data_IF_467738931317
#
_entry.id   IF_467738931317
#
_cell.length_a   1.000
_cell.length_b   1.000
_cell.length_c   1.000
_cell.angle_alpha   90.00
_cell.angle_beta   90.00
_cell.angle_gamma   90.00
#
_symmetry.space_group_name_H-M   'P 1'
#
loop_
_entity.id
_entity.type
_entity.pdbx_description
1 polymer ?
#
# COMPACT_ATOMS: atom_id res chain seq x y z
N UNK A 1 -11.75 -24.15 2.55
CA UNK A 1 -12.03 -22.82 2.33
C UNK A 1 -11.31 -21.46 2.74
N UNK A 2 -10.90 -20.69 1.92
CA UNK A 2 -10.03 -19.79 2.62
C UNK A 2 -11.32 -19.01 3.22
N UNK A 3 -10.36 -19.01 4.80
CA UNK A 3 -11.34 -18.17 5.63
C UNK A 3 -10.82 -16.66 5.56
N UNK A 4 -11.89 -15.93 5.08
CA UNK A 4 -11.54 -14.38 4.64
C UNK A 4 -11.45 -14.30 2.88
N UNK A 5 -12.33 -13.96 2.17
CA UNK A 5 -12.57 -13.38 1.09
C UNK A 5 -12.77 -11.59 1.11
N UNK A 6 -11.70 -11.02 0.80
CA UNK A 6 -11.66 -9.72 1.17
C UNK A 6 -11.68 -9.21 -0.58
N UNK A 7 -12.86 -7.84 -0.97
CA UNK A 7 -12.97 -7.61 -2.17
C UNK A 7 -13.14 -6.45 -1.86
N UNK A 8 -12.23 -5.49 -2.72
CA UNK A 8 -11.87 -4.66 -2.97
C UNK A 8 -12.89 -3.55 -4.34
N UNK A 9 -13.37 -2.54 -4.48
CA UNK A 9 -13.97 -2.18 -5.54
C UNK A 9 -12.76 -1.33 -6.09
N UNK A 10 -12.69 -1.77 -7.26
CA UNK A 10 -12.02 -1.34 -8.26
C UNK A 10 -11.45 0.11 -8.02
N UNK A 11 -10.40 0.69 -8.33
CA UNK A 11 -9.78 2.17 -8.20
C UNK A 11 -10.77 3.19 -9.35
N UNK A 12 -11.67 3.79 -8.80
CA UNK A 12 -12.20 4.96 -9.70
C UNK A 12 -11.61 6.22 -10.36
N UNK A 13 -10.44 6.21 -9.67
CA UNK A 13 -8.98 7.03 -10.40
C UNK A 13 -8.31 6.22 -11.08
N UNK A 14 -7.07 7.08 -11.97
CA UNK A 14 -5.83 6.68 -12.68
C UNK A 14 -5.00 7.89 -12.11
N UNK A 15 -3.97 7.05 -12.37
CA UNK A 15 -2.55 7.75 -11.82
C UNK A 15 -1.47 7.25 -12.38
N UNK A 16 -0.57 8.05 -12.65
CA UNK A 16 0.80 7.79 -13.46
C UNK A 16 1.52 6.78 -11.87
N UNK A 17 1.07 7.26 -11.07
CA UNK A 17 2.22 6.90 -9.49
C UNK A 17 1.37 5.94 -8.46
N UNK A 18 1.46 4.66 -8.59
CA UNK A 18 1.08 4.16 -7.63
C UNK A 18 1.85 3.37 -6.16
N UNK A 19 1.56 3.45 -5.03
CA UNK A 19 2.71 2.56 -4.16
C UNK A 19 1.68 2.03 -2.85
N UNK A 20 2.74 0.95 -2.79
CA UNK A 20 2.21 -0.20 -2.00
C UNK A 20 2.76 -0.16 -0.86
N UNK A 21 2.98 0.52 0.32
CA UNK A 21 3.70 0.89 1.46
C UNK A 21 3.54 -0.63 2.37
N UNK A 22 2.26 -0.97 2.29
CA UNK A 22 2.40 -2.53 3.16
C UNK A 22 2.53 -3.53 3.01
N UNK A 23 2.01 -4.80 3.69
CA UNK A 23 1.88 -5.98 3.12
C UNK A 23 2.75 -6.98 2.36
N UNK A 24 3.63 -6.44 2.23
CA UNK A 24 5.12 -7.09 1.70
C UNK A 24 6.09 -7.75 1.87
N UNK A 25 5.66 -8.23 3.67
CA UNK A 25 6.84 -8.88 4.35
C UNK A 25 6.62 -10.48 3.74
N UNK A 26 7.55 -11.28 3.70
CA UNK A 26 8.45 -11.80 3.93
C UNK A 26 7.71 -13.33 2.91
N UNK A 27 6.50 -13.81 3.49
CA UNK A 27 5.83 -15.08 3.00
C UNK A 27 4.65 -15.72 2.48
N UNK A 28 4.35 -13.88 1.93
CA UNK A 28 3.10 -13.95 1.31
C UNK A 28 3.14 -14.17 -0.06
N UNK A 29 2.57 -14.96 -0.79
CA UNK A 29 1.92 -14.82 -2.60
C UNK A 29 1.89 -13.35 -2.78
N UNK A 30 2.41 -12.36 -3.64
CA UNK A 30 1.83 -11.18 -3.88
C UNK A 30 2.02 -10.72 -5.65
N UNK A 31 0.60 -10.59 -6.13
CA UNK A 31 0.42 -10.50 -7.34
C UNK A 31 -0.07 -8.85 -7.39
N UNK A 32 0.82 -7.98 -8.53
CA UNK A 32 0.44 -7.20 -8.88
C UNK A 32 -0.21 -6.85 -10.46
N UNK A 33 -1.46 -6.47 -10.29
CA UNK A 33 -2.14 -6.20 -11.65
C UNK A 33 -1.97 -5.07 -11.86
N UNK A 34 -1.62 -4.63 -12.91
CA UNK A 34 -1.30 -3.06 -14.01
C UNK A 34 -2.16 -3.04 -15.32
N UNK A 35 -3.38 -2.26 -14.83
CA UNK A 35 -4.34 -2.25 -16.35
C UNK A 35 -4.12 -0.71 -16.69
N UNK A 36 -3.71 -0.75 -18.29
CA UNK A 36 -3.94 0.41 -18.61
C UNK A 36 -5.39 0.69 -19.58
N UNK A 37 -6.06 1.37 -19.16
CA UNK A 37 -7.58 1.93 -20.26
C UNK A 37 -7.40 2.85 -20.80
N UNK A 38 -6.37 3.09 -21.63
CA UNK A 38 -5.81 3.93 -22.71
C UNK A 38 -6.45 3.05 -23.78
N UNK A 39 -7.43 3.40 -24.99
CA UNK A 39 -8.03 2.64 -26.17
C UNK A 39 -6.88 2.44 -26.85
N UNK A 40 -6.19 3.28 -27.04
CA UNK A 40 -4.82 4.06 -28.00
C UNK A 40 -3.75 4.07 -27.94
N UNK A 41 -2.75 4.13 -26.63
CA UNK A 41 -1.34 4.64 -26.20
C UNK A 41 -1.22 3.31 -25.09
N UNK A 42 0.35 3.18 -25.36
CA UNK A 42 0.89 2.01 -24.79
C UNK A 42 1.43 2.69 -23.16
N UNK A 43 0.66 1.98 -22.21
CA UNK A 43 1.74 2.97 -20.93
C UNK A 43 3.15 1.93 -20.75
N UNK A 44 4.06 2.45 -20.89
CA UNK A 44 5.52 2.17 -20.57
C UNK A 44 5.61 2.35 -18.92
N UNK A 45 5.89 1.31 -17.90
CA UNK A 45 5.71 0.74 -16.76
C UNK A 45 7.08 0.80 -15.93
N UNK A 46 7.53 1.32 -15.22
CA UNK A 46 8.29 0.72 -14.20
C UNK A 46 7.96 0.53 -13.02
N UNK A 47 8.30 -1.05 -12.51
CA UNK A 47 7.47 -1.49 -11.01
C UNK A 47 9.44 -1.66 -10.43
N UNK A 48 9.53 -0.69 -9.14
CA UNK A 48 10.51 -0.06 -8.55
C UNK A 48 9.89 -1.23 -7.36
N UNK A 49 11.42 -2.21 -6.69
CA UNK A 49 10.93 -2.98 -5.11
C UNK A 49 12.03 -2.09 -4.70
N UNK A 50 11.60 -2.12 -3.17
CA UNK A 50 12.40 -1.26 -2.76
C UNK A 50 12.20 -1.91 -1.27
N UNK A 51 13.44 -2.67 -0.85
CA UNK A 51 13.66 -3.34 0.14
C UNK A 51 14.04 -2.17 1.46
N UNK A 52 13.53 -2.85 2.80
CA UNK A 52 12.98 -2.07 3.93
C UNK A 52 15.07 -2.47 4.57
N UNK A 53 15.81 -3.22 3.89
CA UNK A 53 16.88 -3.49 4.49
C UNK A 53 18.47 -2.97 3.82
N UNK A 54 19.00 -2.18 4.61
CA UNK A 54 20.34 -1.55 4.03
C UNK A 54 21.12 -2.28 3.31
N UNK A 55 21.33 -4.12 3.67
CA UNK A 55 22.48 -4.96 2.93
C UNK A 55 21.89 -5.38 1.88
N UNK A 56 20.70 -4.71 1.52
CA UNK A 56 20.02 -5.70 0.42
C UNK A 56 20.24 -4.20 -1.52
N UNK A 57 21.46 -4.43 -2.00
CA UNK A 57 21.67 -3.58 -2.87
C UNK A 57 20.36 -2.96 -3.17
N UNK A 58 20.94 -2.19 -4.57
CA UNK A 58 19.69 -1.62 -5.34
C UNK A 58 19.75 -2.86 -6.75
N UNK A 59 18.06 -2.83 -6.30
CA UNK A 59 17.26 -3.57 -7.20
C UNK A 59 16.81 -2.52 -8.37
N UNK A 60 17.18 -3.13 -9.65
CA UNK A 60 16.74 -2.62 -11.17
C UNK A 60 15.41 -2.84 -11.17
N UNK A 61 14.63 -2.23 -11.66
CA UNK A 61 13.11 -1.55 -11.63
C UNK A 61 13.02 -2.69 -12.84
N UNK A 62 11.72 -3.16 -12.88
CA UNK A 62 11.10 -4.13 -13.93
C UNK A 62 10.45 -2.81 -14.96
N UNK A 63 11.05 -3.06 -15.83
CA UNK A 63 10.50 -2.09 -17.13
C UNK A 63 9.33 -3.26 -17.88
N UNK A 64 8.12 -2.76 -17.89
CA UNK A 64 7.45 -3.06 -18.77
C UNK A 64 6.60 -2.33 -19.20
N UNK A 65 6.08 -2.81 -20.66
CA UNK A 65 4.80 -2.37 -21.74
C UNK A 65 3.36 -2.41 -21.28
N UNK A 66 2.64 -1.95 -21.21
CA UNK A 66 1.24 -2.52 -21.27
C UNK A 66 0.40 -2.04 -22.06
N UNK A 67 -0.10 -2.89 -22.92
CA UNK A 67 -1.01 -2.27 -24.50
C UNK A 67 -2.11 -1.51 -24.09
N UNK A 68 -2.83 -0.78 -24.82
CA UNK A 68 -3.89 0.09 -24.72
C UNK A 68 -5.10 -1.05 -24.51
N UNK A 69 -6.07 -1.10 -23.51
CA UNK A 69 -6.98 -1.88 -23.54
C UNK A 69 -6.72 -3.18 -22.70
N UNK A 70 -5.48 -3.00 -21.67
CA UNK A 70 -4.94 -4.29 -21.48
C UNK A 70 -4.16 -4.46 -20.00
N UNK A 71 -3.65 -5.50 -19.33
CA UNK A 71 -3.54 -5.50 -18.27
C UNK A 71 -2.22 -6.54 -18.28
N UNK A 72 -0.97 -6.37 -17.35
CA UNK A 72 0.01 -7.00 -17.04
C UNK A 72 -0.13 -7.95 -15.88
N UNK A 73 0.33 -8.60 -15.13
CA UNK A 73 0.45 -8.80 -14.06
C UNK A 73 2.18 -9.40 -13.26
N UNK A 74 2.53 -9.01 -12.46
CA UNK A 74 3.69 -8.89 -11.80
C UNK A 74 3.88 -9.87 -10.86
N UNK A 75 4.60 -10.70 -10.59
CA UNK A 75 4.33 -11.76 -9.70
C UNK A 75 5.58 -12.24 -8.76
N UNK A 76 5.40 -12.00 -6.84
CA UNK A 76 6.14 -12.64 -6.00
C UNK A 76 6.05 -13.77 -5.14
N UNK A 77 5.94 -14.32 -6.86
CA UNK A 77 5.30 -16.24 -5.69
C UNK A 77 6.64 -16.75 -5.76
N UNK A 78 7.38 -17.00 -4.41
CA UNK A 78 8.66 -17.27 -4.16
C UNK A 78 8.20 -18.89 -4.33
N UNK A 79 9.23 -19.49 -5.14
CA UNK A 79 8.95 -21.02 -5.19
C UNK A 79 7.96 -21.72 -6.23
N UNK A 80 7.08 -20.75 -6.74
CA UNK A 80 5.97 -21.32 -7.74
C UNK A 80 7.04 -20.90 -9.44
N UNK A 81 7.21 -21.90 -10.04
CA UNK A 81 7.75 -21.83 -11.35
C UNK A 81 6.14 -21.77 -11.95
N UNK A 82 6.00 -20.70 -12.75
CA UNK A 82 4.59 -20.35 -13.36
C UNK A 82 5.00 -20.34 -14.70
N UNK A 83 4.52 -21.25 -15.69
CA UNK A 83 4.32 -21.31 -17.20
C UNK A 83 3.77 -20.39 -17.83
N UNK A 84 2.87 -19.21 -17.28
CA UNK A 84 1.85 -18.55 -18.23
C UNK A 84 2.25 -17.46 -18.29
N UNK A 85 2.93 -17.10 -19.82
CA UNK A 85 3.54 -16.02 -20.59
C UNK A 85 3.29 -14.71 -20.29
N UNK A 86 1.99 -14.55 -19.73
CA UNK A 86 1.33 -13.31 -19.17
C UNK A 86 1.83 -12.65 -18.21
N UNK A 87 2.30 -13.44 -17.03
CA UNK A 87 2.58 -12.91 -15.94
C UNK A 87 4.20 -12.95 -15.89
N UNK A 88 4.87 -11.88 -14.79
CA UNK A 88 6.15 -11.32 -15.00
C UNK A 88 6.63 -11.91 -13.63
N UNK A 89 7.61 -12.88 -13.52
CA UNK A 89 8.18 -13.42 -12.88
C UNK A 89 9.15 -12.53 -12.26
N UNK A 90 8.71 -11.74 -10.75
CA UNK A 90 9.84 -10.87 -9.70
C UNK A 90 10.21 -11.45 -8.54
N UNK A 91 10.20 -13.04 -8.53
CA UNK A 91 10.52 -13.61 -7.09
C UNK A 91 11.92 -14.03 -7.28
N UNK A 92 12.52 -13.88 -8.23
CA UNK A 92 14.74 -13.86 -8.38
C UNK A 92 14.59 -12.26 -8.15
N UNK A 93 14.21 -11.06 -7.77
CA UNK A 93 14.79 -9.45 -7.65
C UNK A 93 15.14 -9.54 -6.19
N UNK A 94 14.45 -10.24 -5.50
CA UNK A 94 13.96 -10.23 -3.94
C UNK A 94 14.30 -11.56 -3.49
N UNK A 95 15.40 -11.47 -2.18
CA UNK A 95 15.37 -13.32 -1.80
C UNK A 95 13.94 -13.02 -0.66
N UNK A 96 13.50 -14.00 -0.20
CA UNK A 96 12.81 -14.90 0.53
C UNK A 96 12.73 -14.07 1.78
N UNK A 97 12.00 -13.70 2.47
CA UNK A 97 11.95 -13.55 4.05
C UNK A 97 12.38 -11.79 4.10
N UNK A 98 13.00 -11.05 2.96
CA UNK A 98 13.13 -9.88 3.27
C UNK A 98 11.76 -8.84 2.76
N UNK A 99 11.74 -8.14 3.66
CA UNK A 99 10.60 -7.18 3.68
C UNK A 99 10.90 -5.96 2.59
N UNK A 100 10.23 -5.37 2.04
CA UNK A 100 9.95 -4.66 0.83
C UNK A 100 8.48 -4.04 0.69
N UNK A 101 8.66 -3.04 -0.16
CA UNK A 101 7.96 -2.70 -0.59
C UNK A 101 7.63 -1.55 -2.18
N UNK A 102 6.48 -1.36 -2.89
CA UNK A 102 6.37 -1.25 -4.42
C UNK A 102 6.16 -0.28 -4.60
N UNK A 103 6.74 0.76 -5.82
CA UNK A 103 5.95 1.52 -6.32
C UNK A 103 5.81 1.70 -8.06
N UNK A 104 4.50 1.54 -8.53
CA UNK A 104 4.58 1.30 -9.94
C UNK A 104 4.22 2.52 -10.91
N UNK A 105 5.13 3.07 -11.03
CA UNK A 105 5.07 4.03 -12.20
C UNK A 105 4.91 4.25 -13.67
N UNK A 106 4.04 4.75 -14.46
CA UNK A 106 3.95 5.26 -15.64
C UNK A 106 5.36 6.12 -16.21
N UNK A 107 5.90 5.49 -16.95
CA UNK A 107 7.02 6.86 -17.50
C UNK A 107 7.08 7.01 -17.81
N UNK A 108 5.85 7.61 -19.05
CA UNK A 108 5.11 7.96 -20.41
C UNK A 108 3.86 9.18 -19.95
N UNK A 109 3.79 8.41 -18.91
CA UNK A 109 2.63 9.89 -18.69
C UNK A 109 1.24 9.44 -18.80
N UNK A 110 1.13 8.24 -19.29
CA UNK A 110 -0.06 7.39 -19.32
C UNK A 110 -1.10 7.09 -18.67
N UNK A 111 -2.12 7.50 -17.57
CA UNK A 111 -2.93 6.75 -16.57
C UNK A 111 -2.81 5.10 -16.53
N UNK A 112 -2.77 4.82 -15.56
CA UNK A 112 -2.63 3.46 -15.01
C UNK A 112 -3.77 3.37 -13.86
N UNK A 113 -3.78 1.96 -13.80
CA UNK A 113 -4.50 1.73 -13.07
C UNK A 113 -3.60 0.37 -11.55
N UNK A 114 -3.28 0.22 -10.65
CA UNK A 114 -2.46 -0.38 -10.17
C UNK A 114 -3.23 -1.21 -8.91
N UNK A 115 -3.66 -2.71 -8.59
CA UNK A 115 -3.99 -3.55 -7.72
C UNK A 115 -2.99 -4.54 -7.75
N UNK A 116 -2.96 -4.73 -5.71
CA UNK A 116 -2.24 -6.20 -5.23
C UNK A 116 -3.40 -6.85 -4.51
N UNK A 117 -2.83 -7.91 -5.04
CA UNK A 117 -3.35 -9.51 -4.59
C UNK A 117 -2.39 -9.50 -3.39
N UNK A 118 -3.05 -10.25 -1.89
CA UNK A 118 -1.84 -10.68 -1.28
C UNK A 118 -2.58 -12.16 -0.73
N UNK A 119 -1.78 -13.14 -1.22
CA UNK A 119 -2.19 -14.44 -0.06
C UNK A 119 -1.36 -15.05 0.47
N UNK A 120 -1.57 -15.07 1.73
CA UNK A 120 -0.97 -15.32 2.76
C UNK A 120 -0.87 -16.80 3.46
N UNK A 121 0.18 -17.71 3.87
CA UNK A 121 -0.18 -19.23 4.38
C UNK A 121 -0.57 -18.68 5.66
N UNK A 122 -1.97 -19.44 6.15
CA UNK A 122 -2.01 -19.34 7.59
C UNK A 122 -2.21 -20.55 7.58
N UNK A 123 -2.19 -20.81 9.28
CA UNK A 123 -2.00 -22.60 9.87
C UNK A 123 -3.25 -22.93 9.18
N UNK A 124 -2.85 -24.10 7.89
CA UNK A 124 -3.73 -24.46 6.97
C UNK A 124 -4.87 -24.34 6.43
N UNK A 125 -4.99 -22.77 6.34
CA UNK A 125 -5.57 -22.27 5.66
C UNK A 125 -5.10 -20.95 4.84
N UNK A 126 -5.83 -20.75 3.67
CA UNK A 126 -5.17 -19.24 3.18
C UNK A 126 -6.02 -18.19 3.38
N UNK A 127 -5.19 -16.89 3.39
CA UNK A 127 -5.90 -15.54 3.54
C UNK A 127 -5.56 -14.83 2.88
N UNK A 128 -7.08 -14.61 2.31
CA UNK A 128 -6.67 -13.21 0.96
C UNK A 128 -6.92 -12.08 1.32
N UNK A 129 -5.92 -11.10 0.84
CA UNK A 129 -6.36 -9.43 0.65
C UNK A 129 -6.22 -8.91 -1.16
N UNK A 130 -7.05 -7.95 -0.81
CA UNK A 130 -6.83 -7.07 -2.57
C UNK A 130 -6.99 -5.74 -1.78
N UNK A 131 -6.26 -5.44 -2.30
CA UNK A 131 -5.93 -3.98 -2.37
C UNK A 131 -6.03 -2.85 -3.09
N UNK A 132 -6.16 -1.81 -3.91
CA UNK A 132 -5.57 -1.05 -4.87
C UNK A 132 -4.15 0.08 -4.26
N UNK A 133 -3.24 0.49 -4.82
CA UNK A 133 -2.26 1.03 -4.75
C UNK A 133 -2.64 2.52 -4.52
N UNK A 134 -1.79 3.06 -3.71
CA UNK A 134 -2.35 4.53 -3.00
C UNK A 134 -1.39 5.48 -3.97
N UNK A 135 -2.64 6.21 -4.69
CA UNK A 135 -2.15 7.28 -5.70
C UNK A 135 -1.55 8.44 -4.57
N UNK A 136 -0.44 8.38 -4.88
CA UNK A 136 0.71 9.30 -3.86
C UNK A 136 0.66 11.17 -4.48
N UNK A 137 -0.68 11.58 -4.21
CA UNK A 137 -1.04 13.00 -4.62
C UNK A 137 -1.11 13.77 -3.41
N UNK A 138 -1.66 13.27 -2.01
CA UNK A 138 -1.95 13.72 -0.74
C UNK A 138 -0.85 14.36 -0.27
N UNK A 139 -0.27 15.18 0.34
CA UNK A 139 -0.23 15.54 1.90
C UNK A 139 -0.53 15.69 3.37
N UNK A 140 -2.15 15.14 3.10
CA UNK A 140 -2.79 15.28 4.16
C UNK A 140 -3.86 13.73 4.31
N UNK A 141 -3.44 13.37 4.94
CA UNK A 141 -4.58 11.66 5.62
C UNK A 141 -5.36 11.68 6.64
N UNK A 142 -6.15 11.11 6.67
CA UNK A 142 -7.15 10.73 7.52
C UNK A 142 -7.44 9.09 7.69
N UNK A 143 -7.49 8.61 8.88
CA UNK A 143 -7.70 7.01 9.32
C UNK A 143 -8.62 6.84 10.54
N UNK A 144 -9.71 6.70 10.19
CA UNK A 144 -10.37 6.09 11.21
C UNK A 144 -10.30 4.74 11.95
N UNK A 145 -9.59 4.75 13.52
CA UNK A 145 -9.63 3.60 14.34
C UNK A 145 -10.97 3.58 14.83
N UNK A 146 -11.60 2.27 14.56
CA UNK A 146 -12.62 1.41 15.48
C UNK A 146 -11.73 0.57 16.43
N UNK A 147 -10.67 0.39 15.22
CA UNK A 147 -9.51 -0.33 16.88
C UNK A 147 -8.12 -0.02 16.55
N UNK A 148 -7.60 0.56 18.02
CA UNK A 148 -6.24 0.60 17.71
C UNK A 148 -4.84 -0.54 17.48
N UNK A 149 -5.88 -1.26 16.67
CA UNK A 149 -4.72 -2.62 16.76
C UNK A 149 -4.12 -2.42 15.20
N UNK A 150 -3.61 -3.03 14.80
CA UNK A 150 -2.55 -3.07 13.65
C UNK A 150 -1.62 -2.27 13.16
N UNK A 151 -0.84 -1.98 12.26
CA UNK A 151 -0.25 -1.06 11.60
C UNK A 151 -0.15 -0.33 10.95
N UNK A 152 0.28 1.25 10.29
CA UNK A 152 0.28 2.00 9.27
C UNK A 152 1.29 2.30 8.60
N UNK A 153 1.68 1.78 8.03
CA UNK A 153 2.79 2.06 6.67
C UNK A 153 3.09 3.61 6.10
N UNK A 154 3.68 4.08 6.38
CA UNK A 154 3.84 5.68 5.30
C UNK A 154 5.24 5.40 4.76
N UNK A 155 5.10 5.55 3.61
CA UNK A 155 5.93 5.26 2.31
C UNK A 155 6.24 7.06 1.75
N UNK A 156 7.58 7.09 1.52
CA UNK A 156 8.00 8.45 0.71
C UNK A 156 8.71 7.75 -0.79
N UNK A 157 7.90 7.92 -1.76
CA UNK A 157 8.17 7.53 -3.01
C UNK A 157 8.88 8.55 -3.48
N UNK A 158 9.42 9.42 -3.21
CA UNK A 158 10.04 10.95 -4.04
C UNK A 158 11.81 10.46 -3.84
N UNK A 159 12.18 10.10 -4.88
CA UNK A 159 13.45 9.90 -5.22
C UNK A 159 14.72 10.97 -4.60
N UNK A 160 14.68 11.90 -4.24
CA UNK A 160 15.52 12.72 -3.50
C UNK A 160 15.42 13.67 -2.24
N UNK A 161 13.71 13.17 -2.52
CA UNK A 161 13.57 14.02 -0.55
C UNK A 161 13.28 13.32 0.33
N UNK A 162 13.83 14.37 1.14
CA UNK A 162 13.47 13.94 2.67
C UNK A 162 11.53 14.47 3.13
N UNK A 163 10.70 13.87 3.63
CA UNK A 163 9.87 13.92 4.22
C UNK A 163 9.47 14.43 5.78
N UNK A 164 9.17 15.35 5.97
CA UNK A 164 8.52 15.45 7.56
C UNK A 164 6.99 15.03 7.46
N UNK A 165 7.02 13.86 9.02
CA UNK A 165 5.31 13.00 8.81
C UNK A 165 5.30 13.96 10.24
N UNK A 166 4.00 14.66 10.62
CA UNK A 166 3.34 14.76 11.77
C UNK A 166 2.16 13.97 11.98
N UNK A 167 1.90 13.15 13.06
CA UNK A 167 0.94 12.30 13.14
C UNK A 167 0.20 12.70 14.67
N UNK A 168 -1.07 12.95 14.14
CA UNK A 168 -1.96 13.38 15.50
C UNK A 168 -3.09 12.48 15.59
N UNK A 169 -2.89 11.89 16.59
CA UNK A 169 -4.42 10.98 17.24
C UNK A 169 -5.23 12.01 17.84
N UNK A 170 -6.51 11.54 17.73
CA UNK A 170 -7.50 12.74 17.87
C UNK A 170 -8.94 11.83 18.43
N UNK A 171 -9.10 12.25 20.07
CA UNK A 171 -10.47 11.77 19.92
C UNK A 171 -11.21 12.46 20.84
N UNK A 172 -12.31 12.58 20.53
CA UNK A 172 -13.92 13.48 20.96
C UNK A 172 -13.00 14.72 20.57
N UNK A 173 -12.54 15.12 19.21
CA UNK A 173 -12.18 15.97 19.09
C UNK A 173 -10.93 16.48 19.65
N UNK A 174 -10.06 16.46 20.57
CA UNK A 174 -9.18 16.26 21.36
C UNK A 174 -7.78 15.96 20.81
N UNK A 175 -6.59 16.57 20.50
CA UNK A 175 -4.94 15.90 20.49
C UNK A 175 -5.06 15.15 21.63
N UNK A 176 -4.58 13.52 21.45
CA UNK A 176 -4.64 12.52 22.19
C UNK A 176 -3.24 12.81 22.50
N UNK A 177 -2.30 12.80 21.30
CA UNK A 177 -1.06 12.47 21.13
C UNK A 177 -0.70 12.89 19.68
N UNK A 178 0.71 13.72 19.35
CA UNK A 178 1.71 14.10 18.36
C UNK A 178 2.71 13.57 18.10
N UNK A 179 3.44 13.14 17.54
CA UNK A 179 4.78 13.05 17.36
C UNK A 179 5.22 13.32 15.66
N UNK A 180 6.55 13.43 15.22
CA UNK A 180 7.16 13.78 13.89
C UNK A 180 8.52 12.89 13.87
N UNK A 181 8.00 11.89 12.57
CA UNK A 181 9.12 11.28 12.24
C UNK A 181 9.38 12.08 10.57
N UNK A 182 10.60 11.66 10.47
CA UNK A 182 11.47 11.66 9.39
C UNK A 182 11.07 10.78 8.34
N UNK A 183 11.20 10.49 7.21
CA UNK A 183 11.11 9.73 5.89
C UNK A 183 11.74 9.91 4.89
N UNK A 184 13.15 9.10 4.94
CA UNK A 184 14.29 9.27 3.74
C UNK A 184 13.25 9.01 2.74
N UNK A 185 14.05 9.67 1.27
CA UNK A 185 13.86 9.34 -0.31
C UNK A 185 13.76 7.70 -0.21
N UNK A 186 12.75 7.22 -1.10
CA UNK A 186 12.50 5.82 -1.55
C UNK A 186 12.60 4.64 -0.01
N UNK A 187 11.82 5.19 1.13
CA UNK A 187 12.26 4.96 2.24
C UNK A 187 10.75 4.62 2.50
N UNK A 188 10.19 3.60 3.76
CA UNK A 188 9.35 3.87 4.42
C UNK A 188 9.09 3.64 6.21
N UNK A 189 8.49 3.94 6.34
CA UNK A 189 8.00 4.09 8.31
C UNK A 189 6.97 3.07 8.22
N UNK A 190 6.80 1.70 9.30
CA UNK A 190 5.56 1.04 9.80
C UNK A 190 5.37 1.18 11.57
N UNK A 191 4.43 1.69 11.51
CA UNK A 191 4.02 2.47 12.73
C UNK A 191 3.20 1.46 13.74
N UNK A 192 3.54 1.30 14.59
CA UNK A 192 2.49 0.31 15.43
C UNK A 192 1.50 0.59 16.37
N UNK A 193 -0.08 0.59 16.01
CA UNK A 193 -0.98 0.99 16.85
C UNK A 193 -0.97 1.38 17.85
N UNK A 194 -0.62 0.01 18.20
CA UNK A 194 -0.35 -0.21 20.16
C UNK A 194 0.53 0.29 20.79
N UNK A 195 1.92 0.91 19.96
CA UNK A 195 2.97 1.66 20.62
C UNK A 195 2.45 3.03 20.69
N UNK A 196 1.30 3.64 19.97
CA UNK A 196 1.19 5.10 19.83
C UNK A 196 0.24 4.95 21.04
N UNK A 197 -0.01 4.01 21.76
CA UNK A 197 -1.54 4.13 22.60
C UNK A 197 -2.41 4.82 22.49
N UNK A 198 -3.26 4.81 21.31
CA UNK A 198 -4.01 5.17 20.76
C UNK A 198 -5.24 5.04 21.11
N UNK A 199 -6.61 5.43 21.73
CA UNK A 199 -7.84 5.05 22.16
C UNK A 199 -8.63 4.56 21.05
N UNK A 200 -9.60 3.70 21.37
CA UNK A 200 -10.54 3.33 20.02
C UNK A 200 -11.56 4.62 20.06
N UNK A 201 -11.65 4.21 18.90
CA UNK A 201 -13.04 5.42 18.21
C UNK A 201 -12.01 6.44 17.82
N UNK A 202 -10.84 6.56 17.39
CA UNK A 202 -10.03 7.68 17.19
C UNK A 202 -9.90 7.70 16.02
N UNK A 203 -9.02 9.29 15.18
CA UNK A 203 -8.70 9.64 14.46
C UNK A 203 -7.16 9.83 13.98
N UNK A 204 -6.15 9.03 13.24
CA UNK A 204 -5.25 9.67 12.80
C UNK A 204 -5.47 10.77 11.62
N UNK A 205 -5.14 12.25 12.28
CA UNK A 205 -4.43 12.93 11.21
C UNK A 205 -3.06 12.69 10.84
N UNK A 206 -2.34 12.55 9.42
CA UNK A 206 -1.42 12.64 9.25
C UNK A 206 -0.84 13.68 8.00
N UNK A 207 -0.02 14.33 8.22
CA UNK A 207 0.27 15.46 7.43
C UNK A 207 1.94 15.28 7.20
N UNK A 208 2.30 15.23 6.01
CA UNK A 208 3.74 15.54 5.53
C UNK A 208 3.81 16.77 4.53
N UNK A 209 4.95 16.91 4.33
CA UNK A 209 5.94 18.14 3.66
C UNK A 209 6.20 17.99 2.29
N UNK A 210 5.51 16.17 1.92
CA UNK A 210 5.75 16.00 0.34
C UNK A 210 5.02 14.54 0.24
N UNK A 211 4.49 14.74 -0.98
CA UNK A 211 3.21 13.49 -1.09
C UNK A 211 3.83 12.38 -0.58
N UNK A 212 2.98 11.83 0.19
CA UNK A 212 3.03 10.24 0.40
C UNK A 212 1.75 8.95 0.47
N UNK A 213 2.49 8.06 0.35
CA UNK A 213 1.46 6.78 0.34
C UNK A 213 1.29 5.97 1.95
N UNK A 214 -0.17 5.96 2.12
CA UNK A 214 -0.43 5.44 3.62
C UNK A 214 -1.33 4.10 3.33
N UNK A 215 -1.04 3.14 4.06
CA UNK A 215 -1.63 2.11 4.05
C UNK A 215 -1.89 1.51 5.95
N UNK A 216 -2.77 1.14 5.66
CA UNK A 216 -3.12 0.17 7.04
C UNK A 216 -3.48 -0.86 7.02
N UNK A 217 -2.92 -1.84 7.97
CA UNK A 217 -3.45 -3.71 7.60
C UNK A 217 -3.67 -3.66 9.08
N UNK A 218 -4.90 -4.57 9.68
CA UNK A 218 -5.12 -5.24 10.74
C UNK A 218 -4.60 -6.56 10.63
N UNK A 219 -3.57 -6.91 11.36
CA UNK A 219 -3.56 -8.54 11.99
C UNK A 219 -4.15 -8.76 13.35
N UNK A 220 -4.52 -10.00 13.53
CA UNK A 220 -5.11 -10.62 14.37
C UNK A 220 -4.08 -11.04 15.49
N UNK A 221 -3.76 -10.90 16.47
CA UNK A 221 -2.84 -11.41 17.46
C UNK A 221 -1.94 -13.09 16.97
N UNK A 222 -3.52 -13.90 16.51
CA UNK A 222 -3.20 -15.83 16.43
C UNK A 222 -3.38 -16.28 15.43
N UNK A 223 -3.31 -15.54 14.49
CA UNK A 223 -3.23 -15.76 12.98
C UNK A 223 -2.68 -15.16 11.73
N UNK A 224 -1.13 -15.24 11.82
CA UNK A 224 -0.43 -13.76 11.06
C UNK A 224 -1.33 -13.59 9.74
N UNK A 225 -2.27 -13.08 9.93
CA UNK A 225 -3.38 -12.53 8.94
C UNK A 225 -3.34 -11.17 8.23
N UNK A 226 -2.39 -11.44 7.35
CA UNK A 226 -2.04 -10.41 6.21
C UNK A 226 -3.40 -9.61 5.44
N UNK A 227 -4.30 -10.32 6.13
CA UNK A 227 -6.08 -10.50 5.06
C UNK A 227 -6.36 -8.56 5.07
N UNK A 228 -5.97 -8.20 5.63
CA UNK A 228 -7.10 -6.64 5.71
C UNK A 228 -6.12 -5.73 5.55
N UNK A 229 -5.43 -5.51 4.76
CA UNK A 229 -4.46 -3.66 4.45
C UNK A 229 -5.86 -2.94 3.06
N UNK A 230 -6.13 -1.99 4.52
CA UNK A 230 -7.39 -0.86 4.21
C UNK A 230 -6.38 0.21 3.49
N UNK A 231 -6.80 0.73 2.23
CA UNK A 231 -5.79 1.73 2.17
C UNK A 231 -5.99 3.29 2.72
N UNK A 232 -5.24 4.06 2.96
CA UNK A 232 -5.94 5.36 4.29
C UNK A 232 -7.12 5.82 3.02
N UNK A 233 -7.95 6.15 4.10
CA UNK A 233 -9.07 6.93 3.11
C UNK A 233 -8.54 8.28 2.16
N UNK A 234 -8.45 8.08 1.14
CA UNK A 234 -8.22 9.33 -0.13
C UNK A 234 -8.95 10.81 0.98
N UNK A 235 -8.09 11.48 1.02
CA UNK A 235 -8.80 13.02 0.95
C UNK A 235 -10.02 13.00 1.55
N UNK A 236 -10.36 13.06 2.73
CA UNK A 236 -11.60 12.93 3.35
C UNK A 236 -12.64 14.38 3.36
N UNK A 237 -11.71 15.49 2.54
CA UNK A 237 -12.74 16.36 1.97
C UNK A 237 -14.06 16.18 1.22
N UNK A 238 -14.42 15.05 1.43
CA UNK A 238 -15.74 14.46 1.08
C UNK A 238 -16.26 13.76 2.26
N UNK A 239 -15.79 13.35 3.54
CA UNK A 239 -16.79 12.91 4.23
C UNK A 239 -17.37 13.85 4.93
N UNK A 240 -18.63 13.80 4.37
CA UNK A 240 -19.74 14.84 5.09
C UNK A 240 -20.05 13.94 5.89
N UNK A 241 -19.75 14.37 7.24
CA UNK A 241 -20.09 14.36 8.60
C UNK A 241 -21.27 15.12 8.56
N UNK A 242 -23.05 14.23 8.31
CA UNK A 242 -23.66 15.00 8.69
C UNK A 242 -24.10 15.66 10.02
N UNK A 243 -24.03 16.59 10.05
CA UNK A 243 -24.78 17.08 12.07
C UNK A 243 -25.87 16.38 12.54
N UNK A 244 -25.62 15.49 13.66
CA UNK A 244 -26.63 15.09 14.47
C UNK A 244 -27.55 15.58 14.47
N UNK A 245 -28.42 15.35 13.58
CA UNK A 245 -30.41 16.00 14.10
C UNK A 245 -30.63 15.86 15.13
N UNK A 246 -30.22 17.12 16.13
CA UNK A 246 -30.91 17.30 17.35
C UNK A 246 -32.40 17.74 16.98
N UNK A 247 -33.35 16.82 17.82
CA UNK A 247 -34.59 16.56 18.08
C UNK A 247 -34.61 17.28 18.84
#
# INVERSE_FOLDING_TARGET
>A
APNGLDAEVGSPSLSDLWAFPGGMESEALVSLAIFNPSETEVADVDVEIIPDVSNVGYIEPISLAVPAASSRVVNFLFGQEGGDPSLIDASTRIAKGIPFWVVVRSTNGVPIASERALIAPSEGNLSSGYNRGVDVSAEKHYLILQEPSGKVAIANPASDRLTLIQIKALSNGDIFSSQTIEIAAKSRKIIDLQQLGVPQDSILEITSTEPVSIERYIGTKNSGDWGNVSPAAENVSNLYISPPEFD
#
